data_IF_646932666841
#
_entry.id   IF_646932666841
#
_cell.length_a   1.000
_cell.length_b   1.000
_cell.length_c   1.000
_cell.angle_alpha   90.00
_cell.angle_beta   90.00
_cell.angle_gamma   90.00
#
_symmetry.space_group_name_H-M   'P 1'
#
loop_
_entity.id
_entity.type
_entity.pdbx_description
1 polymer ?
#
# COMPACT_ATOMS: atom_id res chain seq x y z
N UNK A 1 40.06 3.12 8.46
CA UNK A 1 39.22 3.08 7.25
C UNK A 1 37.86 2.24 7.84
N UNK A 2 36.90 2.85 8.06
CA UNK A 2 35.95 2.50 8.71
C UNK A 2 34.71 2.65 7.77
N UNK A 3 34.68 1.57 7.78
CA UNK A 3 33.73 1.02 6.32
C UNK A 3 32.50 1.50 6.13
N UNK A 4 32.17 2.11 4.98
CA UNK A 4 31.04 2.75 4.07
C UNK A 4 29.90 1.97 4.65
N UNK A 5 28.73 2.07 4.95
CA UNK A 5 27.24 2.16 5.17
C UNK A 5 27.02 0.83 4.56
N UNK A 6 26.74 -0.18 5.29
CA UNK A 6 26.26 -1.32 4.47
C UNK A 6 24.74 -1.13 4.36
N UNK A 7 24.52 -0.86 3.07
CA UNK A 7 22.84 -0.59 2.88
C UNK A 7 22.63 -1.91 2.73
N UNK A 8 21.65 -2.17 3.13
CA UNK A 8 20.94 -3.43 3.02
C UNK A 8 20.55 -3.52 1.78
N UNK A 9 21.16 -3.81 0.65
CA UNK A 9 20.46 -3.99 -0.73
C UNK A 9 19.70 -5.09 -1.09
N UNK A 10 19.85 -6.53 -0.47
CA UNK A 10 18.59 -6.82 -0.64
C UNK A 10 17.09 -6.73 0.08
N UNK A 11 17.52 -5.78 1.26
CA UNK A 11 16.13 -5.13 1.83
C UNK A 11 15.43 -4.04 0.68
N UNK A 12 16.49 -3.01 0.02
CA UNK A 12 16.04 -2.56 -1.22
C UNK A 12 15.03 -3.19 -2.05
N UNK A 13 15.71 -3.83 -2.86
CA UNK A 13 15.42 -5.11 -3.97
C UNK A 13 14.32 -5.51 -3.82
N UNK A 14 13.88 -6.01 -2.43
CA UNK A 14 12.81 -6.74 -1.70
C UNK A 14 11.49 -6.16 -2.19
N UNK A 15 11.56 -4.42 -1.88
CA UNK A 15 10.44 -3.48 -1.46
C UNK A 15 10.71 -3.15 -3.09
N UNK A 16 11.52 -2.75 -3.94
CA UNK A 16 11.17 -2.70 -5.26
C UNK A 16 10.38 -3.47 -5.55
N UNK A 17 10.77 -5.04 -5.44
CA UNK A 17 9.69 -6.08 -5.75
C UNK A 17 8.44 -6.09 -5.36
N UNK A 18 8.17 -5.72 -4.11
CA UNK A 18 6.81 -5.75 -3.68
C UNK A 18 5.80 -4.83 -4.55
N UNK A 19 6.81 -3.33 -4.52
CA UNK A 19 6.34 -2.03 -5.51
C UNK A 19 5.53 -2.92 -6.90
N UNK A 20 6.57 -3.88 -7.81
CA UNK A 20 5.76 -4.45 -9.15
C UNK A 20 4.91 -4.97 -8.59
N UNK A 21 5.09 -5.92 -7.42
CA UNK A 21 3.49 -6.91 -7.53
C UNK A 21 2.40 -5.93 -6.86
N UNK A 22 2.47 -4.59 -6.21
CA UNK A 22 1.60 -4.20 -5.84
C UNK A 22 0.81 -3.04 -7.09
N UNK A 23 1.60 -2.84 -8.12
CA UNK A 23 1.39 -1.90 -8.96
C UNK A 23 0.43 -3.16 -10.04
N UNK A 24 0.52 -4.28 -10.04
CA UNK A 24 -0.24 -5.38 -10.88
C UNK A 24 -1.88 -5.40 -10.34
N UNK A 25 -1.51 -5.46 -9.22
CA UNK A 25 -2.88 -5.82 -8.01
C UNK A 25 -3.80 -4.25 -8.16
N UNK A 26 -3.44 -2.92 -8.37
CA UNK A 26 -3.61 -1.87 -8.36
C UNK A 26 -4.32 -2.08 -9.75
N UNK A 27 -3.83 -2.53 -11.14
CA UNK A 27 -4.62 -2.49 -12.27
C UNK A 27 -5.69 -3.56 -12.20
N UNK A 28 -5.48 -4.39 -11.64
CA UNK A 28 -6.31 -5.42 -11.63
C UNK A 28 -7.60 -5.48 -10.61
N UNK A 29 -7.62 -3.82 -9.76
CA UNK A 29 -8.46 -3.19 -8.82
C UNK A 29 -9.51 -3.00 -9.87
N UNK A 30 -8.64 -1.91 -10.53
CA UNK A 30 -9.12 -1.17 -11.69
C UNK A 30 -9.92 -1.59 -12.77
N UNK A 31 -9.28 -2.98 -12.84
CA UNK A 31 -10.30 -3.97 -14.14
C UNK A 31 -11.53 -4.15 -13.52
N UNK A 32 -11.70 -4.26 -12.47
CA UNK A 32 -12.46 -5.05 -11.33
C UNK A 32 -13.95 -4.20 -11.70
N UNK A 33 -13.81 -2.34 -11.29
CA UNK A 33 -14.15 -1.47 -11.47
C UNK A 33 -14.55 -1.07 -12.69
N UNK A 34 -14.07 -1.21 -13.49
CA UNK A 34 -14.45 0.17 -14.71
C UNK A 34 -13.84 -1.07 -15.85
N UNK A 35 -14.21 -0.73 -16.99
CA UNK A 35 -14.55 -1.72 -18.57
C UNK A 35 -13.28 -1.11 -18.75
N UNK A 36 -12.01 -1.93 -19.73
CA UNK A 36 -11.00 -1.60 -20.04
C UNK A 36 -10.37 -2.25 -20.80
N UNK A 37 -9.37 -1.46 -21.83
CA UNK A 37 -8.61 -2.43 -23.16
C UNK A 37 -7.40 -2.42 -23.06
N UNK A 38 -7.66 -4.57 -22.54
CA UNK A 38 -6.57 -4.87 -22.35
C UNK A 38 -5.64 -4.96 -23.48
N UNK A 39 -4.44 -4.23 -23.17
CA UNK A 39 -3.22 -4.49 -24.31
C UNK A 39 -4.00 -3.47 -25.54
N UNK A 40 -4.96 -3.16 -25.98
CA UNK A 40 -5.82 -2.89 -26.96
C UNK A 40 -6.46 -4.05 -27.58
N UNK A 41 -6.79 -5.17 -27.39
CA UNK A 41 -6.82 -6.22 -27.70
C UNK A 41 -8.26 -6.75 -27.28
N UNK A 42 -8.17 -6.74 -26.17
CA UNK A 42 -9.70 -7.13 -25.46
C UNK A 42 -10.48 -6.46 -24.32
N UNK A 43 -11.82 -6.07 -24.66
CA UNK A 43 -12.00 -5.42 -23.78
C UNK A 43 -12.96 -5.72 -22.74
N UNK A 44 -12.59 -5.91 -21.48
CA UNK A 44 -13.10 -6.62 -20.16
C UNK A 44 -13.08 -5.75 -18.56
N UNK A 45 -13.64 -5.85 -17.59
CA UNK A 45 -13.77 -5.23 -16.31
C UNK A 45 -15.00 -4.34 -16.40
N UNK A 46 -15.14 -3.69 -15.53
CA UNK A 46 -16.46 -2.85 -15.04
C UNK A 46 -17.12 -4.39 -14.32
N UNK A 47 -16.89 -5.06 -13.53
CA UNK A 47 -17.77 -6.58 -13.22
C UNK A 47 -18.66 -5.83 -12.10
N UNK A 48 -17.90 -4.71 -11.48
CA UNK A 48 -18.92 -4.53 -9.79
C UNK A 48 -19.19 -2.67 -9.99
N UNK A 49 -19.81 -2.27 -9.33
CA UNK A 49 -20.47 -0.86 -9.29
C UNK A 49 -18.95 -0.16 -8.42
N UNK A 50 -18.92 1.21 -8.27
CA UNK A 50 -17.82 2.00 -7.88
C UNK A 50 -18.91 2.07 -6.07
N UNK A 51 -19.21 1.19 -5.23
CA UNK A 51 -19.73 1.09 -4.09
C UNK A 51 -19.06 0.79 -2.83
N UNK A 52 -19.47 1.38 -1.93
CA UNK A 52 -18.72 1.16 -0.53
C UNK A 52 -19.23 -0.57 -0.33
N UNK A 53 -20.13 -1.42 -0.66
CA UNK A 53 -20.77 -2.29 -0.79
C UNK A 53 -19.70 -3.14 -1.32
N UNK A 54 -20.01 -3.19 -2.70
CA UNK A 54 -18.76 -3.90 -3.56
C UNK A 54 -17.10 -3.78 -2.64
N UNK A 55 -17.12 -2.95 -2.72
CA UNK A 55 -15.83 -2.58 -2.17
C UNK A 55 -15.32 -3.10 -0.93
N UNK A 56 -16.09 -3.86 -0.09
CA UNK A 56 -16.00 -4.38 1.06
C UNK A 56 -16.12 -6.20 0.10
N UNK A 57 -17.24 -6.18 -0.66
CA UNK A 57 -17.39 -7.38 -1.77
C UNK A 57 -15.80 -7.92 -2.09
N UNK A 58 -15.12 -7.02 -2.92
CA UNK A 58 -14.06 -7.40 -3.21
C UNK A 58 -12.76 -7.91 -2.55
N UNK A 59 -12.70 -6.97 -1.13
CA UNK A 59 -12.05 -7.19 -0.66
C UNK A 59 -12.03 -8.54 0.39
N UNK A 60 -13.06 -9.09 0.94
CA UNK A 60 -13.40 -9.94 1.29
C UNK A 60 -13.34 -11.07 0.33
N UNK A 61 -13.72 -10.89 -0.87
CA UNK A 61 -13.21 -12.57 -1.82
C UNK A 61 -11.80 -12.65 -1.99
N UNK A 62 -10.85 -11.59 -1.94
CA UNK A 62 -9.52 -11.45 -1.96
C UNK A 62 -8.88 -11.69 -0.87
N UNK A 63 -9.74 -11.61 0.62
CA UNK A 63 -8.95 -12.14 1.71
C UNK A 63 -9.72 -13.42 1.76
N UNK A 64 -10.60 -13.87 1.38
CA UNK A 64 -10.79 -15.69 1.68
C UNK A 64 -9.74 -16.00 1.02
N UNK A 65 -8.73 -15.90 -0.21
CA UNK A 65 -8.24 -16.49 -0.84
C UNK A 65 -6.39 -16.62 0.04
N UNK A 66 -6.35 -15.03 0.30
CA UNK A 66 -4.75 -14.61 0.65
C UNK A 66 -4.70 -15.38 2.37
N UNK A 67 -5.78 -15.58 3.09
CA UNK A 67 -5.75 -16.00 4.00
C UNK A 67 -5.24 -17.51 3.60
N UNK A 68 -5.81 -18.54 3.90
CA UNK A 68 -5.67 -19.50 3.80
C UNK A 68 -4.31 -19.50 2.51
N UNK A 69 -4.27 -19.17 1.72
CA UNK A 69 -2.58 -19.23 0.96
C UNK A 69 -1.47 -19.00 2.18
N UNK A 70 -1.65 -17.86 2.40
CA UNK A 70 -0.40 -17.33 3.04
C UNK A 70 -0.47 -18.61 4.74
N UNK A 71 -1.54 -18.96 4.96
CA UNK A 71 -1.55 -20.32 5.86
C UNK A 71 -0.65 -21.15 5.52
N UNK A 72 -1.08 -21.59 4.01
CA UNK A 72 -0.32 -22.63 3.50
C UNK A 72 1.26 -22.92 3.42
N UNK A 73 1.97 -21.11 2.61
CA UNK A 73 3.61 -20.89 2.88
C UNK A 73 3.98 -21.00 4.03
N UNK A 74 3.31 -19.90 5.05
CA UNK A 74 3.76 -19.51 6.60
C UNK A 74 4.77 -20.22 6.75
N UNK A 75 4.75 -21.41 6.70
CA UNK A 75 5.70 -22.64 7.51
C UNK A 75 6.91 -22.74 6.47
N UNK A 76 6.94 -22.11 5.19
CA UNK A 76 8.44 -22.73 4.10
C UNK A 76 9.19 -21.38 4.34
N UNK A 77 7.88 -20.07 4.73
CA UNK A 77 8.64 -18.71 4.48
C UNK A 77 9.33 -18.94 6.28
N UNK A 78 8.76 -19.28 7.27
CA UNK A 78 9.06 -19.52 8.30
C UNK A 78 8.63 -20.31 9.12
N UNK A 79 9.23 -21.44 9.39
CA UNK A 79 9.22 -22.48 9.89
C UNK A 79 8.21 -22.47 11.23
N UNK A 80 8.92 -21.57 12.33
CA UNK A 80 8.01 -21.25 13.51
C UNK A 80 6.82 -20.02 13.64
N UNK A 81 6.59 -19.74 12.34
CA UNK A 81 4.77 -19.12 12.08
C UNK A 81 4.14 -19.45 13.46
N UNK A 82 3.69 -20.95 13.26
CA UNK A 82 2.87 -21.47 14.19
C UNK A 82 3.05 -21.51 15.41
N UNK A 83 4.55 -21.62 15.90
CA UNK A 83 4.52 -22.01 17.12
C UNK A 83 4.47 -20.34 17.64
N UNK A 84 5.11 -19.07 16.97
CA UNK A 84 4.78 -17.56 17.43
C UNK A 84 2.96 -17.59 17.87
N UNK A 85 2.28 -18.16 16.80
CA UNK A 85 1.25 -17.65 16.78
C UNK A 85 0.19 -18.60 18.14
N UNK A 86 0.85 -19.94 18.12
CA UNK A 86 0.34 -20.45 19.29
C UNK A 86 0.86 -19.96 20.56
N UNK A 87 2.04 -19.02 20.50
CA UNK A 87 2.40 -19.03 21.96
C UNK A 87 1.97 -17.07 22.35
N UNK A 88 1.38 -16.62 21.33
CA UNK A 88 0.64 -15.40 21.34
C UNK A 88 -0.55 -15.34 22.13
N UNK A 89 -1.64 -17.02 22.68
CA UNK A 89 -2.40 -17.47 22.84
C UNK A 89 -2.06 -16.71 24.46
N UNK A 90 -0.59 -17.25 25.08
CA UNK A 90 -0.71 -16.44 26.76
C UNK A 90 -0.68 -15.40 26.91
N UNK A 91 -1.12 -15.31 28.58
CA UNK A 91 -1.51 -13.82 28.60
C UNK A 91 -0.62 -12.80 28.55
N UNK A 92 0.61 -13.18 29.05
CA UNK A 92 2.26 -12.23 28.39
C UNK A 92 2.29 -11.52 27.13
N UNK A 93 1.72 -12.36 26.27
CA UNK A 93 1.93 -11.43 24.48
C UNK A 93 0.77 -10.99 24.13
N UNK A 94 -0.64 -10.81 25.21
CA UNK A 94 -1.73 -10.26 24.41
C UNK A 94 -1.13 -8.42 23.86
N UNK A 95 -0.06 -8.26 24.78
CA UNK A 95 -0.10 -7.00 24.19
C UNK A 95 0.49 -6.70 22.59
N UNK A 96 1.40 -7.43 22.14
CA UNK A 96 1.89 -8.21 20.67
C UNK A 96 0.42 -8.51 19.83
N UNK A 97 -0.94 -9.67 20.07
CA UNK A 97 -2.06 -9.48 19.41
C UNK A 97 -2.34 -8.05 19.22
N UNK A 98 -2.48 -7.45 20.03
CA UNK A 98 -3.40 -5.83 20.10
C UNK A 98 -2.91 -5.33 19.10
N UNK A 99 -1.53 -5.04 19.00
CA UNK A 99 -0.48 -4.14 18.18
C UNK A 99 -0.92 -4.84 16.67
N UNK A 100 -0.70 -6.07 16.74
CA UNK A 100 -1.07 -6.55 15.13
C UNK A 100 -2.47 -6.67 14.79
N UNK A 101 -3.66 -6.75 15.70
CA UNK A 101 -4.87 -7.01 14.92
C UNK A 101 -4.81 -5.71 14.95
N UNK A 102 -4.18 -4.24 15.83
CA UNK A 102 -4.61 -3.01 15.14
C UNK A 102 -3.88 -2.91 13.79
N UNK A 103 -2.75 -3.45 13.65
CA UNK A 103 -2.44 -3.11 12.33
C UNK A 103 -3.03 -4.10 11.15
N UNK A 104 -3.66 -4.60 11.74
CA UNK A 104 -4.88 -5.13 11.14
C UNK A 104 -6.18 -4.87 10.27
N UNK A 105 -6.41 -3.69 11.28
CA UNK A 105 -7.61 -2.95 11.27
C UNK A 105 -6.88 -1.40 10.55
N UNK A 106 -5.78 -1.37 10.65
CA UNK A 106 -4.98 -0.13 9.95
C UNK A 106 -5.33 -0.48 8.39
N UNK A 107 -4.72 -2.04 8.49
CA UNK A 107 -4.85 -2.41 6.88
C UNK A 107 -6.04 -2.45 5.68
N UNK A 108 -7.25 -3.07 6.94
CA UNK A 108 -8.53 -3.09 6.46
C UNK A 108 -8.76 -1.57 5.51
N UNK A 109 -9.01 -0.69 7.12
CA UNK A 109 -9.17 0.45 6.66
C UNK A 109 -8.55 1.25 5.30
N UNK A 110 -7.51 1.20 5.25
CA UNK A 110 -6.48 2.07 3.80
C UNK A 110 -6.83 1.43 3.15
N UNK A 111 -6.85 -0.04 2.97
CA UNK A 111 -7.33 -0.55 1.84
C UNK A 111 -8.51 -0.43 0.72
N UNK A 112 -9.66 -0.40 2.20
CA UNK A 112 -11.20 0.01 1.47
C UNK A 112 -11.17 1.33 1.01
N UNK A 113 -10.25 2.57 1.99
CA UNK A 113 -10.14 3.81 0.84
C UNK A 113 -9.60 3.28 -0.02
N UNK A 114 -8.35 2.80 -0.11
CA UNK A 114 -7.87 3.36 -1.69
C UNK A 114 -8.26 2.46 -2.65
N UNK A 115 -9.58 1.27 -2.15
CA UNK A 115 -10.47 0.73 -3.37
C UNK A 115 -11.38 1.54 -4.00
N UNK A 116 -12.32 2.72 -2.87
CA UNK A 116 -12.62 3.29 -2.73
C UNK A 116 -12.33 4.66 -4.01
N UNK A 117 -10.78 5.34 -3.46
CA UNK A 117 -10.19 5.69 -4.61
C UNK A 117 -10.09 5.23 -6.30
N UNK A 118 -9.76 3.86 -6.35
CA UNK A 118 -9.48 3.66 -7.85
C UNK A 118 -10.78 3.35 -8.54
N UNK A 119 -11.77 3.35 -7.81
CA UNK A 119 -13.14 2.90 -8.22
C UNK A 119 -13.82 4.08 -8.90
N UNK A 120 -13.35 5.46 -8.62
CA UNK A 120 -13.73 6.60 -9.25
C UNK A 120 -12.72 7.65 -9.89
N UNK A 121 -11.41 7.32 -9.56
CA UNK A 121 -10.24 8.17 -10.84
C UNK A 121 -9.39 7.04 -11.16
N UNK A 122 -8.66 7.29 -12.07
CA UNK A 122 -7.53 6.08 -12.62
C UNK A 122 -6.42 5.98 -11.41
N UNK A 123 -6.06 4.71 -11.93
CA UNK A 123 -5.25 4.25 -10.74
C UNK A 123 -3.94 4.93 -10.58
N UNK A 124 -3.71 5.79 -11.63
CA UNK A 124 -2.06 6.17 -11.56
C UNK A 124 -2.42 7.37 -10.80
N UNK A 125 -3.79 8.15 -10.83
CA UNK A 125 -3.81 9.39 -10.01
C UNK A 125 -4.05 8.90 -8.26
N UNK A 126 -5.14 7.87 -8.16
CA UNK A 126 -5.50 6.78 -7.44
C UNK A 126 -3.80 6.95 -6.14
N UNK A 127 -2.73 6.13 -6.87
CA UNK A 127 -1.84 5.50 -6.28
C UNK A 127 -0.79 6.97 -6.00
N UNK A 128 -0.88 7.85 -6.95
CA UNK A 128 -0.28 9.18 -6.49
C UNK A 128 -0.55 10.04 -5.48
N UNK A 129 -1.75 9.70 -4.94
CA UNK A 129 -3.06 10.47 -3.87
C UNK A 129 -2.00 9.38 -2.41
N UNK A 130 -1.95 8.15 -2.70
CA UNK A 130 -1.90 6.98 -2.07
C UNK A 130 -0.54 7.56 -1.63
N UNK A 131 0.15 7.91 -2.25
CA UNK A 131 1.78 8.00 -2.13
C UNK A 131 2.29 9.46 -1.61
N UNK A 132 1.17 10.21 -0.86
CA UNK A 132 1.22 11.21 0.24
C UNK A 132 1.95 10.24 1.60
N UNK A 133 1.49 8.99 1.36
CA UNK A 133 2.22 8.70 2.99
C UNK A 133 3.33 8.69 3.38
N UNK A 134 4.77 8.55 2.56
CA UNK A 134 6.13 8.95 3.13
C UNK A 134 5.96 10.04 3.68
N UNK A 135 5.21 11.27 3.49
CA UNK A 135 5.36 12.85 4.61
C UNK A 135 4.54 12.28 5.77
N UNK A 136 3.49 11.51 6.33
CA UNK A 136 3.15 11.18 7.02
C UNK A 136 3.77 9.67 7.90
N UNK A 137 4.63 8.97 7.34
CA UNK A 137 5.35 7.90 7.87
C UNK A 137 6.39 8.63 8.56
N UNK A 138 6.94 9.71 7.70
CA UNK A 138 7.91 10.58 8.12
C UNK A 138 8.02 11.32 8.94
N UNK A 139 6.66 11.56 9.35
CA UNK A 139 6.38 12.38 10.61
C UNK A 139 6.24 11.41 11.80
N UNK A 140 5.30 10.15 11.73
CA UNK A 140 5.14 9.23 12.79
C UNK A 140 6.63 8.55 13.21
N UNK A 141 7.63 8.49 12.44
CA UNK A 141 8.73 8.01 12.36
C UNK A 141 9.75 8.51 13.57
N UNK A 142 9.44 10.02 12.80
CA UNK A 142 9.95 11.23 13.73
C UNK A 142 9.14 11.01 15.16
N UNK A 143 8.41 11.09 15.50
CA UNK A 143 7.58 10.97 17.17
C UNK A 143 8.08 9.80 17.68
N UNK A 144 8.19 8.70 16.90
CA UNK A 144 8.12 7.46 17.65
C UNK A 144 9.43 6.81 17.91
N UNK A 145 10.42 7.14 16.87
CA UNK A 145 11.70 6.52 16.97
C UNK A 145 12.68 8.00 17.13
N UNK A 146 12.56 9.10 17.48
CA UNK A 146 13.61 10.13 17.30
C UNK A 146 14.15 10.47 16.18
N UNK A 147 13.53 9.95 14.87
CA UNK A 147 14.58 10.74 13.79
C UNK A 147 13.85 11.96 13.15
N UNK A 148 14.54 12.53 13.41
CA UNK A 148 14.59 14.37 13.00
C UNK A 148 14.67 14.96 11.43
N UNK A 149 13.70 15.01 11.17
CA UNK A 149 13.25 15.62 9.77
C UNK A 149 14.14 16.74 9.32
N UNK A 150 14.83 16.53 8.29
CA UNK A 150 15.71 17.71 7.95
C UNK A 150 15.22 18.55 6.82
N UNK A 151 16.03 19.66 6.62
CA UNK A 151 15.36 20.50 5.51
C UNK A 151 15.47 19.64 4.45
N UNK A 152 15.71 18.49 3.91
CA UNK A 152 15.74 18.51 2.47
C UNK A 152 14.42 17.36 2.82
N UNK A 153 13.92 16.75 3.76
CA UNK A 153 13.08 15.97 4.46
C UNK A 153 11.48 17.36 4.16
N UNK A 154 11.84 18.37 4.49
CA UNK A 154 10.75 19.09 4.20
C UNK A 154 10.35 20.11 2.61
N UNK A 155 11.26 19.77 2.23
CA UNK A 155 11.63 20.30 0.59
C UNK A 155 10.84 18.71 0.07
N UNK A 156 10.79 17.82 0.46
CA UNK A 156 10.47 16.30 -0.28
C UNK A 156 8.83 16.73 -0.11
N UNK A 157 8.39 17.08 1.37
CA UNK A 157 7.31 16.85 1.19
C UNK A 157 6.65 18.10 0.77
N UNK A 158 6.99 19.52 0.17
CA UNK A 158 5.97 20.07 -0.31
C UNK A 158 6.57 19.70 -1.97
N UNK A 159 7.39 19.22 -2.35
CA UNK A 159 7.23 18.65 -3.81
C UNK A 159 6.42 17.41 -4.46
N UNK A 160 6.58 16.47 -2.87
CA UNK A 160 4.85 15.58 -3.15
C UNK A 160 4.22 16.39 -2.99
N UNK A 161 3.43 17.01 -2.32
CA UNK A 161 2.25 17.92 -2.14
C UNK A 161 1.93 18.46 -3.71
N UNK A 162 3.06 19.45 -4.31
CA UNK A 162 2.49 19.89 -5.12
C UNK A 162 2.30 18.92 -6.81
N UNK A 163 3.46 17.86 -6.37
CA UNK A 163 3.29 16.85 -7.23
C UNK A 163 1.82 15.89 -7.49
N UNK A 164 1.19 15.99 -5.83
CA UNK A 164 0.00 14.99 -5.84
C UNK A 164 -1.22 15.94 -6.06
N UNK A 165 -1.28 17.59 -6.14
CA UNK A 165 -2.14 18.29 -6.28
C UNK A 165 -1.93 18.30 -7.87
N UNK A 166 -0.74 18.25 -8.64
CA UNK A 166 -1.53 18.20 -10.30
C UNK A 166 -1.78 16.71 -11.07
N UNK A 167 -1.87 15.98 -10.26
CA UNK A 167 -2.39 14.76 -10.41
C UNK A 167 -3.91 14.46 -10.49
N UNK A 168 -4.33 15.52 -9.98
CA UNK A 168 -5.60 15.85 -9.43
C UNK A 168 -6.61 16.26 -11.15
N UNK A 169 -7.51 16.30 -11.44
CA UNK A 169 -7.82 16.43 -13.10
C UNK A 169 -9.23 17.82 -12.75
N UNK A 170 -8.77 18.76 -13.68
CA UNK A 170 -9.05 20.09 -13.61
C UNK A 170 -10.68 19.67 -14.27
N UNK A 171 -10.61 18.60 -16.01
CA UNK A 171 -11.82 18.42 -16.29
C UNK A 171 -12.10 17.27 -16.33
N UNK A 172 -13.37 16.60 -15.33
CA UNK A 172 -13.32 15.54 -14.74
C UNK A 172 -15.00 15.10 -15.60
N UNK A 173 -15.18 14.36 -16.27
CA UNK A 173 -16.04 13.71 -16.87
C UNK A 173 -17.28 12.86 -16.27
N UNK A 174 -16.99 12.65 -14.71
CA UNK A 174 -18.22 12.72 -13.85
C UNK A 174 -18.22 13.10 -13.05
N UNK A 175 -19.25 13.23 -12.18
CA UNK A 175 -19.76 13.96 -11.02
C UNK A 175 -18.50 14.54 -9.68
N UNK A 176 -18.90 15.88 -9.58
CA UNK A 176 -17.85 16.67 -9.03
C UNK A 176 -17.71 15.92 -7.78
N UNK A 177 -19.06 15.62 -7.11
CA UNK A 177 -18.78 14.70 -5.96
C UNK A 177 -18.22 13.44 -5.39
N UNK A 178 -18.33 12.67 -6.74
CA UNK A 178 -17.33 11.19 -6.91
C UNK A 178 -16.06 11.80 -6.98
N UNK A 179 -15.35 12.74 -7.90
CA UNK A 179 -14.02 13.16 -7.96
C UNK A 179 -13.67 13.80 -6.35
N UNK A 180 -14.22 14.27 -5.60
CA UNK A 180 -14.03 14.51 -4.31
C UNK A 180 -13.62 13.68 -3.12
N UNK A 181 -14.43 12.24 -3.49
CA UNK A 181 -14.38 11.10 -2.86
C UNK A 181 -13.41 10.46 -3.35
N UNK A 182 -13.16 10.39 -4.70
CA UNK A 182 -12.14 9.64 -4.93
C UNK A 182 -10.66 10.29 -4.28
N UNK A 183 -10.07 11.67 -4.70
CA UNK A 183 -9.41 11.94 -4.06
C UNK A 183 -9.04 12.36 -2.48
N UNK A 184 -9.69 12.19 -1.68
CA UNK A 184 -10.29 12.48 -0.70
C UNK A 184 -9.53 10.77 0.21
N UNK A 185 -10.35 10.04 -0.21
CA UNK A 185 -9.98 8.33 0.03
C UNK A 185 -8.87 8.25 -0.33
N UNK A 186 -8.22 8.61 -1.55
CA UNK A 186 -6.81 8.10 -2.00
C UNK A 186 -5.97 8.86 -0.69
N UNK A 187 -5.68 10.24 -0.32
CA UNK A 187 -4.60 10.99 0.14
C UNK A 187 -5.47 10.01 2.08
N UNK A 188 -6.51 9.92 2.17
CA UNK A 188 -6.46 9.00 3.46
C UNK A 188 -6.34 7.92 3.56
N UNK A 189 -6.19 7.31 2.72
CA UNK A 189 -5.81 5.62 2.12
C UNK A 189 -3.97 6.12 2.90
N UNK A 190 -3.41 6.96 2.17
CA UNK A 190 -1.84 7.18 2.35
C UNK A 190 -1.84 7.48 3.83
N UNK A 191 -2.76 8.31 4.61
CA UNK A 191 -2.29 8.93 6.10
C UNK A 191 -2.27 7.36 7.00
N UNK A 192 -3.48 6.78 6.50
CA UNK A 192 -3.34 5.13 7.38
C UNK A 192 -2.62 4.36 7.21
N UNK A 193 -2.92 4.25 5.86
CA UNK A 193 -0.89 3.20 4.92
C UNK A 193 0.29 3.72 6.24
N UNK A 194 0.27 4.80 5.83
CA UNK A 194 1.16 5.54 7.46
C UNK A 194 1.23 5.11 8.76
N UNK A 195 0.11 5.29 8.99
CA UNK A 195 0.02 4.40 10.44
C UNK A 195 0.37 3.08 10.78
N UNK A 196 0.14 2.40 9.61
CA UNK A 196 0.23 1.06 9.26
C UNK A 196 2.00 0.54 9.24
N UNK A 197 2.20 0.88 8.08
CA UNK A 197 4.25 0.89 7.75
C UNK A 197 4.80 1.35 9.09
N UNK A 198 4.26 2.09 10.48
CA UNK A 198 5.33 2.54 11.23
C UNK A 198 5.04 1.66 12.69
N UNK A 199 3.60 1.08 12.96
CA UNK A 199 3.26 0.33 13.87
C UNK A 199 3.87 -1.00 13.42
N UNK A 200 3.62 -1.58 12.39
CA UNK A 200 4.23 -2.76 11.88
C UNK A 200 5.53 -2.51 12.28
N UNK A 201 6.99 -2.02 11.91
CA UNK A 201 7.78 -1.89 12.25
C UNK A 201 8.20 -1.74 13.72
N UNK A 202 7.26 -1.50 14.40
CA UNK A 202 7.62 -1.68 16.06
C UNK A 202 7.42 -2.69 16.49
N UNK A 203 6.07 -3.53 15.67
CA UNK A 203 5.73 -4.89 16.20
C UNK A 203 7.17 -5.95 15.75
N UNK A 204 7.50 -5.03 14.32
CA UNK A 204 8.74 -6.37 14.10
C UNK A 204 9.57 -6.63 15.02
N UNK A 205 9.99 -5.81 16.34
CA UNK A 205 10.69 -5.83 17.18
C UNK A 205 10.36 -7.37 17.80
N UNK A 206 9.04 -7.22 18.36
CA UNK A 206 8.19 -8.59 19.24
C UNK A 206 8.15 -9.83 18.27
N UNK A 207 7.66 -9.71 16.86
CA UNK A 207 6.65 -10.96 16.17
C UNK A 207 7.28 -11.13 15.00
N UNK A 208 8.02 -12.14 14.33
CA UNK A 208 8.37 -12.18 13.00
C UNK A 208 7.25 -11.79 11.81
N UNK A 209 7.87 -10.93 11.01
CA UNK A 209 6.96 -10.68 9.64
C UNK A 209 5.62 -11.02 8.93
N UNK A 210 6.01 -12.93 9.01
CA UNK A 210 5.42 -13.71 8.44
C UNK A 210 3.84 -13.98 9.28
N UNK A 211 4.45 -14.12 10.80
CA UNK A 211 2.71 -14.46 11.66
C UNK A 211 2.27 -13.03 11.60
N UNK A 212 2.85 -12.02 11.87
CA UNK A 212 2.43 -10.54 11.88
C UNK A 212 1.59 -10.12 10.86
N UNK A 213 1.83 -10.66 9.54
CA UNK A 213 1.20 -10.30 8.21
C UNK A 213 -0.40 -11.04 8.20
N UNK A 214 -0.11 -12.41 8.71
CA UNK A 214 -1.11 -13.70 8.43
C UNK A 214 -1.93 -12.80 9.44
N UNK A 215 -1.64 -12.09 10.88
CA UNK A 215 -2.40 -11.85 12.15
C UNK A 215 -3.25 -10.66 11.27
N UNK A 216 -2.50 -9.74 10.01
CA UNK A 216 -3.01 -8.68 9.93
C UNK A 216 -4.23 -8.93 9.04
N UNK A 217 -3.67 -10.26 7.90
CA UNK A 217 -4.90 -10.55 6.94
C UNK A 217 -6.09 -11.10 7.30
N UNK A 218 -5.85 -11.84 8.74
CA UNK A 218 -6.82 -12.51 9.10
C UNK A 218 -7.64 -11.20 9.81
N UNK A 219 -7.27 -10.84 10.60
CA UNK A 219 -8.28 -9.66 10.67
C UNK A 219 -8.80 -8.47 9.78
N UNK A 220 -8.24 -8.25 8.59
CA UNK A 220 -8.83 -7.44 7.29
C UNK A 220 -10.12 -8.63 7.07
N UNK A 221 -10.06 -9.56 6.38
CA UNK A 221 -10.98 -10.75 6.79
C UNK A 221 -12.04 -10.64 7.20
N UNK A 222 -12.02 -10.86 8.67
CA UNK A 222 -13.03 -10.55 9.30
C UNK A 222 -13.59 -9.55 9.56
N UNK A 223 -12.86 -8.57 9.29
CA UNK A 223 -13.71 -6.86 9.49
C UNK A 223 -14.34 -6.65 7.79
N UNK A 224 -14.41 -7.43 7.12
CA UNK A 224 -14.60 -7.75 5.61
C UNK A 224 -16.05 -7.89 5.87
N UNK A 225 -15.85 -8.91 6.65
CA UNK A 225 -16.96 -9.88 6.88
C UNK A 225 -18.30 -8.97 7.50
N UNK A 226 -17.60 -8.75 8.81
CA UNK A 226 -18.29 -7.73 9.26
C UNK A 226 -18.78 -6.43 8.87
N UNK A 227 -18.47 -5.67 7.85
CA UNK A 227 -18.71 -4.51 6.96
C UNK A 227 -20.12 -4.96 5.89
N UNK A 228 -19.79 -6.35 5.49
CA UNK A 228 -20.89 -6.78 4.54
C UNK A 228 -21.87 -7.41 4.99
N UNK A 229 -22.01 -7.67 6.32
CA UNK A 229 -23.41 -7.67 7.27
C UNK A 229 -24.27 -6.40 7.24
N UNK A 230 -23.35 -4.78 7.50
CA UNK A 230 -24.00 -3.82 7.42
C UNK A 230 -23.67 -3.04 6.11
N UNK A 231 -23.53 -2.86 5.37
CA UNK A 231 -23.42 -2.56 3.99
C UNK A 231 -23.47 -3.80 2.91
N UNK A 232 -24.11 -3.99 2.73
CA UNK A 232 -24.46 -5.02 1.66
C UNK A 232 -24.53 -4.91 -0.41
N UNK A 233 -23.25 -5.21 -0.93
CA UNK A 233 -23.48 -5.01 -2.29
C UNK A 233 -25.23 -4.93 -2.74
N UNK A 234 -25.08 -3.49 -3.80
CA UNK A 234 -26.42 -3.71 -4.67
C UNK A 234 -26.47 -5.22 -5.79
N UNK A 235 -27.89 -5.51 -5.90
CA UNK A 235 -28.58 -6.80 -5.96
C UNK A 235 -28.46 -6.43 -7.49
N UNK A 236 -27.75 -7.29 -8.40
CA UNK A 236 -27.50 -7.29 -9.68
C UNK A 236 -27.02 -8.84 -10.10
N UNK A 237 -27.02 -9.24 -11.25
CA UNK A 237 -26.55 -10.65 -11.88
C UNK A 237 -25.35 -10.31 -12.45
N UNK A 238 -24.11 -10.57 -10.67
CA UNK A 238 -22.93 -10.81 -10.91
C UNK A 238 -21.90 -11.23 -11.81
N UNK A 239 -20.85 -10.71 -12.20
CA UNK A 239 -20.82 -12.12 -13.16
C UNK A 239 -19.00 -12.88 -12.16
N UNK A 240 -19.78 -14.18 -11.69
CA UNK A 240 -19.21 -14.34 -10.35
C UNK A 240 -17.41 -14.98 -10.70
N UNK A 241 -17.50 -16.03 -12.14
CA UNK A 241 -16.60 -16.40 -12.48
C UNK A 241 -15.18 -15.23 -12.89
N UNK A 242 -15.58 -14.25 -13.69
CA UNK A 242 -14.69 -13.32 -13.17
C UNK A 242 -14.57 -12.58 -12.32
N UNK A 243 -15.08 -11.74 -11.62
CA UNK A 243 -14.78 -11.60 -10.24
C UNK A 243 -14.10 -12.41 -9.48
N UNK A 244 -14.29 -13.85 -9.23
CA UNK A 244 -13.61 -14.52 -8.59
C UNK A 244 -12.12 -15.02 -9.35
N UNK A 245 -11.52 -14.86 -10.44
CA UNK A 245 -10.90 -14.67 -11.57
C UNK A 245 -10.04 -13.68 -10.45
N UNK A 246 -10.52 -12.37 -10.91
CA UNK A 246 -9.68 -11.36 -10.50
C UNK A 246 -9.23 -11.31 -8.87
N UNK A 247 -10.53 -11.43 -7.93
CA UNK A 247 -10.15 -11.46 -7.24
C UNK A 247 -8.53 -12.97 -6.61
N UNK A 248 -8.96 -13.94 -6.86
CA UNK A 248 -7.39 -14.96 -6.85
C UNK A 248 -6.26 -13.99 -7.00
N UNK A 249 -6.29 -13.56 -8.56
CA UNK A 249 -5.34 -12.97 -8.97
C UNK A 249 -4.69 -11.52 -8.30
N UNK A 250 -5.95 -11.10 -7.96
CA UNK A 250 -5.69 -9.69 -6.76
C UNK A 250 -5.20 -9.94 -5.82
N UNK A 251 -5.46 -11.65 -5.11
CA UNK A 251 -4.86 -12.15 -3.67
C UNK A 251 -3.76 -12.40 -4.13
N UNK A 252 -3.52 -12.91 -5.06
CA UNK A 252 -1.66 -13.25 -5.25
C UNK A 252 -0.13 -12.43 -5.37
N UNK A 253 -0.94 -11.32 -6.02
CA UNK A 253 -0.14 -10.31 -5.72
C UNK A 253 -0.15 -9.24 -4.86
N UNK A 254 -1.15 -9.49 -3.92
CA UNK A 254 -1.85 -8.74 -2.71
C UNK A 254 -0.69 -9.54 -1.59
N UNK A 255 -0.77 -10.56 -1.66
CA UNK A 255 0.27 -11.95 -0.96
C UNK A 255 1.59 -11.07 -0.80
N UNK A 256 1.63 -11.46 -2.17
CA UNK A 256 3.67 -11.45 -2.39
C UNK A 256 3.75 -10.02 -2.35
N UNK A 257 3.31 -8.89 -2.34
CA UNK A 257 3.81 -7.30 -2.23
C UNK A 257 3.84 -6.93 -0.77
N UNK A 258 2.17 -7.88 0.37
CA UNK A 258 2.43 -7.06 1.41
C UNK A 258 3.84 -8.44 2.23
N UNK A 259 4.28 -9.56 2.15
CA UNK A 259 5.02 -10.21 2.42
C UNK A 259 6.22 -9.84 2.04
N UNK A 260 6.42 -9.29 1.17
CA UNK A 260 8.05 -8.65 0.36
C UNK A 260 8.17 -7.41 0.99
N UNK A 261 7.04 -6.47 1.49
CA UNK A 261 7.06 -5.57 1.92
C UNK A 261 7.19 -5.00 3.23
N UNK A 262 6.71 -5.97 3.91
CA UNK A 262 6.41 -6.49 5.73
C UNK A 262 8.21 -7.17 5.86
N UNK A 263 8.46 -7.72 5.30
CA UNK A 263 9.88 -8.17 5.05
C UNK A 263 11.18 -6.74 4.98
N UNK A 264 10.86 -6.17 3.99
CA UNK A 264 11.93 -5.22 3.50
C UNK A 264 11.55 -4.28 4.73
N UNK A 265 10.67 -3.52 5.38
CA UNK A 265 10.34 -2.73 6.21
C UNK A 265 11.29 -3.64 7.60
N UNK A 266 11.26 -5.15 7.71
CA UNK A 266 11.42 -5.46 8.61
C UNK A 266 13.32 -5.03 8.82
N UNK A 267 13.96 -5.38 7.61
CA UNK A 267 15.28 -5.22 7.06
C UNK A 267 15.85 -3.67 7.30
N UNK A 268 15.07 -2.71 6.48
CA UNK A 268 15.34 -1.20 6.35
C UNK A 268 15.01 -0.15 6.91
N UNK A 269 13.86 -0.71 7.45
CA UNK A 269 12.96 -0.18 8.11
C UNK A 269 11.83 0.91 7.75
N UNK A 270 10.63 1.15 7.95
CA UNK A 270 9.55 1.86 7.31
C UNK A 270 9.95 2.96 6.31
N UNK A 271 11.12 3.84 6.56
CA UNK A 271 11.14 5.40 6.58
C UNK A 271 11.66 4.46 4.70
N UNK A 272 13.01 3.64 4.73
CA UNK A 272 13.75 3.78 3.68
C UNK A 272 12.36 2.60 2.77
N UNK A 273 11.83 1.73 3.12
CA UNK A 273 10.99 1.23 2.52
C UNK A 273 9.86 1.89 1.83
N UNK A 274 9.19 3.22 2.56
CA UNK A 274 8.35 4.13 2.41
C UNK A 274 9.53 4.86 1.24
N UNK A 275 10.53 5.14 0.69
CA UNK A 275 11.31 5.89 -0.40
C UNK A 275 11.23 4.58 -1.27
N UNK A 276 11.82 3.54 -1.29
CA UNK A 276 12.19 2.73 -2.07
C UNK A 276 10.42 2.32 -3.21
N UNK A 277 9.45 2.37 -2.12
CA UNK A 277 8.45 2.22 -2.44
C UNK A 277 7.46 3.35 -3.50
N UNK A 278 8.07 4.33 -3.26
CA UNK A 278 7.82 6.05 -4.32
C UNK A 278 8.10 5.31 -5.52
N UNK A 279 8.49 4.18 -6.07
CA UNK A 279 8.92 4.12 -7.92
C UNK A 279 7.27 3.86 -8.11
N UNK A 280 6.46 2.98 -6.93
CA UNK A 280 5.42 2.71 -7.75
C UNK A 280 4.74 3.51 -8.06
N UNK A 281 4.30 4.61 -7.88
CA UNK A 281 3.26 5.50 -8.81
C UNK A 281 3.39 5.51 -9.99
N UNK A 282 4.85 6.01 -10.51
CA UNK A 282 5.49 5.95 -11.82
C UNK A 282 5.33 4.60 -12.57
N UNK A 283 5.64 3.02 -12.15
CA UNK A 283 5.31 2.07 -12.21
C UNK A 283 3.78 1.43 -12.67
N UNK A 284 2.90 1.81 -11.76
CA UNK A 284 2.14 1.91 -12.01
C UNK A 284 1.32 3.02 -13.16
N UNK A 285 1.30 3.98 -13.09
CA UNK A 285 1.05 4.92 -14.44
C UNK A 285 1.72 4.20 -15.69
N UNK A 286 3.25 3.80 -15.71
CA UNK A 286 3.29 2.93 -16.79
C UNK A 286 2.59 1.96 -17.18
N UNK A 287 2.44 0.85 -15.87
CA UNK A 287 1.92 -0.27 -16.40
C UNK A 287 -0.01 -0.26 -16.85
N UNK A 288 -0.30 0.72 -16.26
CA UNK A 288 -1.48 1.12 -16.57
C UNK A 288 -1.96 1.57 -17.68
N UNK A 289 -1.26 2.15 -18.33
CA UNK A 289 -1.11 2.74 -19.55
C UNK A 289 -0.45 1.80 -20.59
N UNK A 290 0.10 0.80 -20.41
CA UNK A 290 0.26 -0.58 -21.41
C UNK A 290 -0.71 -1.14 -21.81
N UNK A 291 -0.93 -1.86 -20.45
CA UNK A 291 -2.03 -2.63 -19.77
C UNK A 291 -3.55 -2.53 -20.04
N UNK A 292 -4.00 -1.41 -19.54
CA UNK A 292 -5.44 -0.96 -19.72
C UNK A 292 -5.76 0.01 -20.71
N UNK A 293 -4.67 0.49 -21.07
CA UNK A 293 -4.36 2.26 -21.66
C UNK A 293 -5.14 2.96 -21.31
N UNK A 294 -4.91 3.12 -19.75
CA UNK A 294 -5.57 4.23 -18.92
C UNK A 294 -4.33 5.53 -19.64
N UNK A 295 -5.44 6.62 -20.08
CA UNK A 295 -4.54 7.97 -20.45
C UNK A 295 -4.08 9.22 -19.25
N UNK A 296 -3.37 9.76 -19.28
CA UNK A 296 -3.18 11.04 -18.39
C UNK A 296 -2.85 12.37 -19.14
N UNK A 297 -3.16 13.09 -18.45
CA UNK A 297 -2.28 14.65 -18.87
C UNK A 297 -1.29 14.54 -19.01
N UNK A 298 -0.81 15.63 -19.73
CA UNK A 298 0.58 15.71 -19.27
C UNK A 298 1.08 16.94 -18.41
N UNK A 299 0.09 17.31 -17.28
CA UNK A 299 0.06 17.58 -16.07
C UNK A 299 -0.13 16.75 -15.00
N UNK A 300 -0.79 15.93 -15.40
CA UNK A 300 -1.05 14.92 -14.50
C UNK A 300 0.55 13.64 -14.30
N UNK A 301 0.85 13.45 -15.67
CA UNK A 301 2.07 12.80 -15.66
C UNK A 301 3.32 13.44 -14.77
N UNK A 302 3.25 14.81 -15.42
CA UNK A 302 4.51 15.33 -14.55
C UNK A 302 4.06 15.53 -12.40
N UNK A 303 2.96 15.29 -12.80
CA UNK A 303 2.77 15.35 -10.81
C UNK A 303 3.12 14.25 -10.44
N UNK A 304 2.71 12.58 -11.35
CA UNK A 304 3.39 11.50 -10.35
C UNK A 304 4.73 11.06 -10.80
N UNK A 305 5.78 11.98 -12.06
CA UNK A 305 6.96 12.33 -11.94
C UNK A 305 7.54 12.92 -10.72
N UNK A 306 6.96 14.40 -10.56
CA UNK A 306 7.11 14.91 -9.36
C UNK A 306 7.32 14.24 -7.82
N UNK A 307 6.43 14.02 -7.94
CA UNK A 307 5.83 12.51 -6.59
C UNK A 307 7.38 11.61 -6.64
N UNK A 308 7.34 11.11 -7.30
CA UNK A 308 8.30 9.58 -7.80
C UNK A 308 10.11 10.30 -7.29
N UNK A 309 10.35 11.48 -8.36
CA UNK A 309 11.45 12.09 -7.91
C UNK A 309 11.31 13.12 -6.46
N UNK A 310 10.72 13.30 -5.92
CA UNK A 310 10.70 13.98 -4.61
C UNK A 310 11.49 12.76 -3.69
N UNK A 311 10.55 11.97 -3.56
CA UNK A 311 10.56 10.75 -2.86
C UNK A 311 11.93 9.93 -3.35
N UNK A 312 12.73 9.85 -4.28
CA UNK A 312 13.52 9.88 -4.45
C UNK A 312 14.78 10.37 -4.45
N UNK A 313 14.76 12.08 -4.17
CA UNK A 313 15.87 12.85 -3.44
C UNK A 313 15.79 12.97 -2.16
N UNK A 314 14.89 12.01 -1.31
CA UNK A 314 14.90 11.26 -0.44
C UNK A 314 16.41 10.46 0.39
N UNK A 315 16.51 9.66 -0.67
CA UNK A 315 17.84 8.87 -0.84
C UNK A 315 19.10 9.35 -0.92
N UNK A 316 19.11 10.60 -1.67
CA UNK A 316 20.61 11.06 -1.23
C UNK A 316 21.14 11.47 -0.09
N UNK A 317 20.14 12.24 0.87
CA UNK A 317 20.52 13.19 2.17
C UNK A 317 20.61 11.73 3.08
N UNK A 318 20.26 10.39 3.32
CA UNK A 318 21.15 9.48 4.28
C UNK A 318 22.38 9.02 3.72
N UNK A 319 22.36 9.17 2.15
CA UNK A 319 23.93 8.34 1.68
C UNK A 319 25.42 9.59 1.77
N UNK A 320 24.85 10.33 2.46
CA UNK A 320 25.73 12.05 2.53
C UNK A 320 25.78 11.82 4.01
N UNK A 321 26.74 11.61 4.96
CA UNK A 321 27.09 11.38 6.20
C UNK A 321 26.71 12.62 6.75
N UNK A 322 26.02 13.42 7.68
CA UNK A 322 25.71 14.47 8.14
C UNK A 322 27.05 14.61 8.90
N UNK A 323 28.19 15.40 8.20
CA UNK A 323 29.35 16.28 8.71
C UNK A 323 29.23 16.13 10.33
N UNK A 324 30.35 16.01 11.13
CA UNK A 324 30.38 16.39 11.74
C UNK A 324 29.56 17.24 13.07
N UNK A 325 28.12 16.68 13.99
CA UNK A 325 28.07 17.44 15.18
C UNK A 325 29.24 17.20 15.75
N UNK A 326 30.50 18.38 16.06
CA UNK A 326 31.53 17.98 16.73
C UNK A 326 30.63 18.28 17.87
N UNK A 327 30.94 16.97 19.15
CA UNK A 327 30.88 17.56 20.25
C UNK A 327 31.97 18.29 21.13
N UNK A 328 30.91 19.52 21.38
CA UNK A 328 31.80 20.75 21.98
C UNK A 328 30.83 20.13 23.74
N UNK A 329 32.14 20.08 24.20
CA UNK A 329 32.26 19.60 25.76
C UNK A 329 30.96 20.17 26.80
#
# INVERSE_FOLDING_TARGET
MRTLSNINLTGLLIVLLAAIFFCFHNVIVRILYSQQNILGIWQTGGFVAPTLGHSFLLLLLRMLWVVPLMALISHRLYSNTWLEINQLKQPVNRPVVWEAMGCGFLMFLYLVLLYISISFIPTGIAITLFFTYPIFTALLAWRIFNDVPSLLRWLVIGLTLIGTFLTIPYAYEGEQKTLVLGVSTGIASGIVYAGYTVFAQKSFQRLHPVPFTWISFATTLILSILCLIIWQPDEGNLPWLAITIGSLLSALFTLAGHVLNNWGIHLIGASRAAIVGATNPALTVVLAGIAIQESLSYTQILGVCLVTFSIALLNYEKAVPSAEKKQFK
#
